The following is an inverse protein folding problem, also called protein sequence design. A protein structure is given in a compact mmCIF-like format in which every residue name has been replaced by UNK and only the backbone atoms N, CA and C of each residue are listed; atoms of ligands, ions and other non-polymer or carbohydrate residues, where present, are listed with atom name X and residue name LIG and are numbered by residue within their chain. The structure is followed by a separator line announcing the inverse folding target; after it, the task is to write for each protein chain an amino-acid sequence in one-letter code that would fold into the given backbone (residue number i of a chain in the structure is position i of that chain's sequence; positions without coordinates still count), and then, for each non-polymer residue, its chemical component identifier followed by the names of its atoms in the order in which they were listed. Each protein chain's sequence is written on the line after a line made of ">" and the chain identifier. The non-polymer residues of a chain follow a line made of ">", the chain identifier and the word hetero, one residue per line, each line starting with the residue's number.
data_IF_463334879039
#
_entry.id   IF_463334879039
#
_cell.length_a   1.000
_cell.length_b   1.000
_cell.length_c   1.000
_cell.angle_alpha   90.00
_cell.angle_beta   90.00
_cell.angle_gamma   90.00
#
_symmetry.space_group_name_H-M   'P 1'
#
loop_
_entity.id
_entity.type
_entity.pdbx_description
1 polymer ?
#
# COMPACT_ATOMS: atom_id res chain seq x y z
N UNK A 1 11.02 28.08 -14.78
CA UNK A 1 12.62 28.67 -15.70
C UNK A 1 12.62 29.84 -15.17
N UNK A 2 11.67 30.85 -15.37
CA UNK A 2 11.71 32.85 -14.81
C UNK A 2 12.44 32.36 -13.51
N UNK A 3 11.67 31.63 -12.71
CA UNK A 3 12.48 31.95 -11.04
C UNK A 3 13.58 31.45 -10.85
N UNK A 4 14.19 30.10 -11.75
CA UNK A 4 15.64 30.32 -11.80
C UNK A 4 16.63 31.26 -12.11
N UNK A 5 16.47 32.05 -12.96
CA UNK A 5 16.97 32.83 -13.96
C UNK A 5 17.11 34.22 -12.73
N UNK A 6 15.96 34.31 -12.39
CA UNK A 6 15.71 35.81 -11.26
C UNK A 6 16.63 35.62 -9.85
N UNK A 7 16.43 33.51 -9.30
CA UNK A 7 17.53 33.33 -8.53
C UNK A 7 19.08 33.55 -8.83
N UNK A 8 19.87 33.45 -10.04
CA UNK A 8 20.46 33.23 -10.28
C UNK A 8 21.63 34.39 -10.27
N UNK A 9 22.59 34.45 -9.85
CA UNK A 9 23.66 35.55 -9.54
C UNK A 9 25.14 34.37 -9.39
N UNK A 10 25.73 35.54 -10.18
CA UNK A 10 27.31 35.26 -10.18
C UNK A 10 28.07 35.52 -8.57
N UNK A 11 27.86 36.09 -7.85
CA UNK A 11 27.85 35.75 -6.34
C UNK A 11 27.56 35.07 -5.56
N UNK A 12 26.09 34.43 -5.80
CA UNK A 12 25.78 33.09 -5.24
C UNK A 12 26.77 31.73 -5.85
N UNK A 13 27.49 31.79 -7.14
CA UNK A 13 28.14 30.90 -7.17
C UNK A 13 29.19 30.01 -6.33
N UNK A 14 28.73 29.30 -5.89
CA UNK A 14 30.11 28.37 -4.99
C UNK A 14 31.35 28.07 -5.90
N UNK A 15 32.40 28.15 -5.33
CA UNK A 15 33.72 28.14 -5.39
C UNK A 15 34.22 26.66 -5.77
N UNK A 16 33.73 25.37 -4.71
CA UNK A 16 33.55 24.20 -4.62
C UNK A 16 33.17 23.91 -5.79
N UNK A 17 33.85 22.56 -6.59
CA UNK A 17 33.32 21.57 -7.14
C UNK A 17 31.58 21.11 -6.29
N UNK A 18 30.41 21.36 -7.74
CA UNK A 18 29.61 20.54 -7.45
C UNK A 18 29.79 18.98 -7.44
N UNK A 19 29.39 18.06 -6.63
CA UNK A 19 29.16 17.18 -6.58
C UNK A 19 27.50 16.51 -6.89
N UNK A 20 27.31 16.07 -7.77
CA UNK A 20 25.89 15.39 -8.41
C UNK A 20 25.36 13.99 -7.56
N UNK A 21 24.94 14.62 -6.48
CA UNK A 21 24.25 13.42 -5.45
C UNK A 21 23.14 13.18 -6.18
N UNK A 22 22.65 12.03 -6.26
CA UNK A 22 21.22 11.81 -6.78
C UNK A 22 20.13 11.46 -5.62
N UNK A 23 20.95 10.76 -4.48
CA UNK A 23 20.02 10.34 -3.69
C UNK A 23 19.58 11.71 -2.98
N UNK A 24 20.17 12.87 -2.98
CA UNK A 24 19.70 14.28 -2.58
C UNK A 24 18.70 14.99 -3.26
N UNK A 25 18.84 14.56 -4.97
CA UNK A 25 17.95 14.85 -6.09
C UNK A 25 16.65 14.17 -5.53
N UNK A 26 17.03 12.72 -5.57
CA UNK A 26 15.52 12.24 -5.04
C UNK A 26 14.57 12.18 -3.80
N UNK A 27 15.49 13.23 -2.93
CA UNK A 27 14.54 13.09 -1.45
C UNK A 27 13.85 14.65 -1.86
N UNK A 28 14.46 15.82 -2.68
CA UNK A 28 13.84 16.95 -3.02
C UNK A 28 12.92 16.67 -3.73
N UNK A 29 12.55 15.55 -4.75
CA UNK A 29 11.61 15.32 -5.31
C UNK A 29 10.59 14.49 -4.99
N UNK A 30 10.98 13.87 -4.08
CA UNK A 30 10.27 12.97 -2.97
C UNK A 30 9.21 13.98 -2.08
N UNK A 31 9.69 15.35 -1.66
CA UNK A 31 9.54 16.88 -0.94
C UNK A 31 8.34 17.58 -2.39
N UNK A 32 8.93 17.38 -3.40
CA UNK A 32 8.12 17.91 -4.49
C UNK A 32 6.78 17.31 -4.73
N UNK A 33 6.86 15.88 -4.99
CA UNK A 33 5.85 15.03 -5.36
C UNK A 33 4.58 15.21 -3.66
N UNK A 34 4.93 15.25 -2.75
CA UNK A 34 4.32 15.32 -1.33
C UNK A 34 3.30 16.57 -1.31
N UNK A 35 3.63 17.67 -1.85
CA UNK A 35 3.29 19.22 -2.03
C UNK A 35 2.33 18.86 -3.16
N UNK A 36 2.65 18.13 -4.11
CA UNK A 36 0.86 18.01 -5.00
C UNK A 36 -0.35 18.03 -4.19
N UNK A 37 -0.89 18.71 -4.67
CA UNK A 37 -2.55 18.83 -4.75
C UNK A 37 -3.17 16.80 -4.93
N UNK A 38 -4.02 16.21 -4.48
CA UNK A 38 -4.54 14.68 -4.77
C UNK A 38 -4.73 14.87 -6.24
N UNK A 39 -5.18 15.86 -6.48
CA UNK A 39 -5.73 15.73 -8.38
C UNK A 39 -4.47 16.06 -9.31
N UNK A 40 -3.80 16.65 -8.73
CA UNK A 40 -2.32 16.70 -9.68
C UNK A 40 -1.76 15.54 -9.38
N UNK A 41 -1.27 14.96 -8.21
CA UNK A 41 -0.65 13.71 -7.72
C UNK A 41 -1.23 12.38 -8.93
N UNK A 42 -2.65 12.01 -8.98
CA UNK A 42 -3.30 11.38 -9.40
C UNK A 42 -2.81 11.75 -10.97
N UNK A 43 -2.97 12.98 -11.55
CA UNK A 43 -2.57 13.25 -13.05
C UNK A 43 -0.99 12.58 -13.59
N UNK A 44 -0.12 13.30 -12.74
CA UNK A 44 1.06 12.45 -12.63
C UNK A 44 0.78 11.03 -12.63
N UNK A 45 0.73 10.30 -11.79
CA UNK A 45 0.44 8.93 -11.63
C UNK A 45 -0.38 8.03 -12.73
N UNK A 46 -1.34 8.22 -13.40
CA UNK A 46 -2.32 7.85 -14.20
C UNK A 46 -1.28 6.97 -15.21
N UNK A 47 -0.65 7.56 -15.69
CA UNK A 47 0.58 6.47 -17.00
C UNK A 47 0.77 5.48 -16.39
N UNK A 48 1.54 5.78 -15.04
CA UNK A 48 1.94 4.83 -14.15
C UNK A 48 0.98 3.62 -13.65
N UNK A 49 -0.12 3.76 -13.46
CA UNK A 49 -1.32 3.56 -13.10
C UNK A 49 -1.91 2.02 -14.21
N UNK A 50 -1.84 2.73 -15.74
CA UNK A 50 -2.22 2.11 -16.65
C UNK A 50 -1.03 1.31 -17.03
N UNK A 51 0.58 1.14 -16.35
CA UNK A 51 1.38 0.27 -16.89
C UNK A 51 1.00 -0.62 -15.58
N UNK A 52 1.01 0.06 -14.66
CA UNK A 52 0.54 -1.22 -13.04
C UNK A 52 -0.67 -2.28 -13.63
N UNK A 53 -1.08 -2.29 -14.77
CA UNK A 53 -2.64 -2.83 -14.92
C UNK A 53 -3.80 -2.20 -13.39
N UNK A 54 -3.40 -1.00 -12.97
CA UNK A 54 -4.83 -0.57 -11.57
C UNK A 54 -5.31 0.51 -11.82
N UNK A 55 -5.11 1.06 -13.26
CA UNK A 55 -5.95 2.61 -13.81
C UNK A 55 -7.17 2.10 -13.65
N UNK A 56 -8.07 1.04 -13.76
CA UNK A 56 -9.51 0.76 -13.17
C UNK A 56 -9.94 0.82 -11.61
N UNK A 57 -8.97 0.58 -10.99
CA UNK A 57 -9.37 0.69 -8.87
C UNK A 57 -9.77 2.61 -8.77
N UNK A 58 -10.02 2.53 -7.70
CA UNK A 58 -10.54 3.81 -7.12
C UNK A 58 -8.86 4.67 -6.80
N UNK A 59 -8.34 5.67 -7.60
CA UNK A 59 -7.09 6.52 -7.76
C UNK A 59 -7.21 7.41 -6.66
N UNK A 60 -8.44 7.62 -5.99
CA UNK A 60 -8.52 8.55 -4.90
C UNK A 60 -7.72 7.43 -3.70
N UNK A 61 -8.27 6.73 -3.24
CA UNK A 61 -7.26 5.66 -2.72
C UNK A 61 -5.60 4.98 -3.23
N UNK A 62 -5.78 5.03 -4.70
CA UNK A 62 -4.13 4.46 -4.59
C UNK A 62 -3.35 5.87 -4.57
N UNK A 63 -3.79 6.95 -4.96
CA UNK A 63 -2.93 8.13 -4.86
C UNK A 63 -2.77 8.74 -3.06
N UNK A 64 -3.53 8.59 -1.71
CA UNK A 64 -3.40 8.59 -1.09
C UNK A 64 -2.56 7.79 -0.31
N UNK A 65 -2.82 6.98 -1.25
CA UNK A 65 -1.86 5.56 -0.19
C UNK A 65 -0.14 5.33 -0.90
N UNK A 66 -0.11 6.17 -1.92
CA UNK A 66 1.14 5.97 -3.00
C UNK A 66 1.96 7.69 -2.81
N UNK A 67 1.17 8.20 -2.59
CA UNK A 67 2.35 10.15 -2.51
C UNK A 67 2.53 10.20 -1.17
N UNK A 68 2.70 9.79 -0.16
CA UNK A 68 3.66 9.52 0.97
C UNK A 68 4.66 9.30 0.45
N UNK A 69 5.05 8.28 -0.20
CA UNK A 69 6.27 7.14 -0.57
C UNK A 69 6.28 7.09 -1.44
N UNK A 70 5.78 8.14 -2.65
CA UNK A 70 6.71 7.96 -4.05
C UNK A 70 7.62 8.83 -3.92
N UNK A 71 8.91 8.62 -4.44
CA UNK A 71 10.33 9.35 -4.92
C UNK A 71 10.17 9.74 -5.90
N UNK A 72 9.56 8.95 -7.06
CA UNK A 72 9.58 9.06 -8.72
C UNK A 72 8.83 8.21 -9.34
N UNK A 73 7.52 8.53 -9.61
CA UNK A 73 6.54 8.56 -10.78
C UNK A 73 7.07 6.86 -11.21
N UNK A 74 7.93 7.02 -11.38
CA UNK A 74 8.47 5.19 -12.47
C UNK A 74 8.54 4.13 -11.44
N UNK A 75 8.18 4.46 -9.95
CA UNK A 75 8.45 3.28 -9.27
C UNK A 75 7.15 2.56 -8.83
N UNK A 76 6.30 3.45 -9.23
CA UNK A 76 4.66 3.22 -9.18
C UNK A 76 4.43 1.95 -9.50
N UNK A 77 4.48 1.32 -10.52
CA UNK A 77 4.12 -0.10 -11.06
C UNK A 77 4.45 -1.04 -10.01
N UNK A 78 6.26 -0.98 -9.42
CA UNK A 78 6.82 -2.13 -8.60
C UNK A 78 5.52 -2.13 -7.15
N UNK A 79 5.44 -0.80 -6.80
CA UNK A 79 4.99 -0.71 -5.61
C UNK A 79 3.39 -1.06 -5.52
N UNK A 80 2.77 -1.16 -6.63
CA UNK A 80 1.19 -1.99 -6.75
C UNK A 80 1.12 -2.98 -7.77
N UNK A 81 2.01 -3.74 -8.24
CA UNK A 81 2.16 -4.77 -8.59
C UNK A 81 1.16 -6.33 -8.37
N UNK A 82 1.31 -5.98 -7.21
CA UNK A 82 0.32 -7.32 -6.66
C UNK A 82 -1.12 -6.99 -6.45
N UNK A 83 -1.35 -5.68 -6.20
CA UNK A 83 -2.95 -5.48 -6.60
C UNK A 83 -3.46 -5.76 -8.60
N UNK A 84 -2.68 -6.01 -9.43
CA UNK A 84 -3.21 -6.49 -10.92
C UNK A 84 -3.21 -7.97 -10.26
N UNK A 85 -2.08 -8.47 -10.05
CA UNK A 85 -2.08 -9.99 -9.84
C UNK A 85 -1.10 -10.40 -8.87
N UNK A 86 -1.29 -11.18 -7.61
CA UNK A 86 -1.21 -11.80 -6.30
C UNK A 86 0.33 -12.99 -7.10
N UNK A 87 0.91 -12.96 -6.76
CA UNK A 87 2.04 -13.91 -6.56
C UNK A 87 2.05 -15.02 -5.86
N UNK A 88 0.76 -16.36 -6.47
CA UNK A 88 -0.14 -17.30 -5.62
C UNK A 88 1.43 -17.73 -5.05
N UNK A 89 3.05 -18.07 -5.06
CA UNK A 89 3.71 -18.88 -4.89
C UNK A 89 4.45 -17.92 -3.54
N UNK A 90 3.87 -16.90 -2.97
CA UNK A 90 4.38 -16.81 -1.60
C UNK A 90 4.70 -17.53 -0.52
N UNK A 91 5.60 -17.10 0.01
CA UNK A 91 5.49 -18.42 1.27
C UNK A 91 4.74 -18.20 2.82
N UNK A 92 3.87 -19.02 3.40
CA UNK A 92 3.25 -19.08 4.52
C UNK A 92 4.16 -18.31 5.43
N UNK A 93 5.65 -18.26 5.61
CA UNK A 93 6.56 -17.26 6.50
C UNK A 93 6.11 -16.17 6.64
N UNK A 94 5.84 -15.48 6.02
CA UNK A 94 5.10 -13.94 5.42
C UNK A 94 4.31 -13.56 6.40
N UNK A 95 3.38 -14.41 7.36
CA UNK A 95 2.81 -14.64 8.49
C UNK A 95 3.41 -14.26 9.14
N UNK A 96 4.24 -14.53 9.61
CA UNK A 96 5.11 -14.33 10.92
C UNK A 96 5.98 -13.21 10.74
N UNK A 97 5.04 -12.18 11.86
CA UNK A 97 5.98 -10.82 12.35
C UNK A 97 5.61 -10.88 13.82
N UNK A 98 6.90 -10.36 14.49
CA UNK A 98 7.18 -10.46 15.42
C UNK A 98 6.70 -9.25 16.72
N UNK A 99 6.34 -8.05 15.54
CA UNK A 99 6.18 -6.67 16.07
C UNK A 99 4.60 -6.80 16.31
N UNK A 100 3.83 -7.82 15.57
CA UNK A 100 2.12 -8.10 15.47
C UNK A 100 2.06 -9.52 16.15
N UNK A 101 2.86 -9.99 16.73
CA UNK A 101 2.86 -11.03 17.64
C UNK A 101 2.22 -12.24 16.74
N UNK A 102 2.23 -12.50 14.78
CA UNK A 102 1.75 -13.42 14.65
C UNK A 102 2.93 -14.34 13.94
N UNK A 103 2.60 -15.78 13.76
CA UNK A 103 2.81 -16.85 13.20
C UNK A 103 1.98 -17.16 12.36
N UNK A 104 1.74 -18.34 11.32
CA UNK A 104 0.93 -19.12 10.76
C UNK A 104 -0.11 -19.63 11.48
N UNK A 105 0.36 -20.26 12.89
CA UNK A 105 -0.99 -20.54 13.16
C UNK A 105 -2.22 -19.72 13.70
N UNK A 106 -1.57 -18.35 14.01
CA UNK A 106 -2.51 -17.36 14.52
C UNK A 106 -2.92 -16.81 13.41
N UNK A 107 -2.34 -16.68 12.15
CA UNK A 107 -2.59 -16.03 10.99
C UNK A 107 -3.95 -17.15 10.51
N UNK A 108 -4.04 -18.30 10.64
CA UNK A 108 -4.98 -19.37 9.96
C UNK A 108 -6.26 -19.28 11.11
N UNK A 109 -5.83 -19.11 12.36
CA UNK A 109 -7.27 -18.41 13.34
C UNK A 109 -7.95 -17.40 12.70
N UNK A 110 -7.05 -16.03 12.37
CA UNK A 110 -7.75 -15.06 12.35
C UNK A 110 -8.46 -14.95 10.88
N UNK A 111 -8.06 -15.61 9.66
CA UNK A 111 -8.28 -15.85 8.56
C UNK A 111 -9.94 -16.53 8.93
N UNK A 112 -9.24 -17.40 9.16
CA UNK A 112 -10.76 -18.54 9.86
C UNK A 112 -11.90 -17.64 10.35
N UNK A 113 -11.62 -16.78 11.29
CA UNK A 113 -12.47 -15.66 11.71
C UNK A 113 -13.03 -14.62 10.76
N UNK A 114 -11.98 -13.78 10.03
CA UNK A 114 -12.33 -12.85 9.24
C UNK A 114 -12.89 -12.83 8.06
N UNK A 115 -12.82 -14.24 7.23
CA UNK A 115 -12.89 -14.37 5.58
C UNK A 115 -15.05 -14.87 5.61
N UNK A 116 -15.63 -15.57 6.93
CA UNK A 116 -16.84 -15.42 7.23
C UNK A 116 -17.15 -14.20 7.38
N UNK A 117 -17.10 -13.31 8.32
CA UNK A 117 -17.59 -11.87 8.89
C UNK A 117 -17.49 -10.98 7.50
N UNK A 118 -16.41 -11.02 6.50
CA UNK A 118 -16.25 -10.18 5.15
C UNK A 118 -17.16 -10.35 4.33
N UNK A 119 -17.06 -11.67 4.06
CA UNK A 119 -18.59 -12.04 3.35
C UNK A 119 -19.92 -11.90 3.82
N UNK A 120 -20.04 -11.53 5.03
CA UNK A 120 -21.46 -11.24 5.33
C UNK A 120 -21.33 -9.83 5.26
N UNK A 121 -20.77 -8.87 5.19
CA UNK A 121 -20.42 -7.49 5.29
C UNK A 121 -21.55 -7.15 4.21
N UNK A 122 -22.55 -6.46 4.42
CA UNK A 122 -24.10 -5.80 3.61
C UNK A 122 -23.02 -4.90 2.51
N UNK A 123 -22.28 -3.92 2.88
CA UNK A 123 -21.16 -2.86 1.79
C UNK A 123 -19.88 -2.80 2.26
N UNK A 124 -19.33 -3.08 0.83
CA UNK A 124 -17.87 -3.19 0.65
C UNK A 124 -17.31 -1.61 0.70
N UNK A 125 -16.89 -1.15 1.82
CA UNK A 125 -16.62 0.64 1.82
C UNK A 125 -15.34 0.40 2.53
N UNK A 126 -14.60 1.13 2.58
CA UNK A 126 -13.52 1.46 3.50
C UNK A 126 -13.46 1.41 5.16
N UNK A 127 -14.83 2.25 5.40
CA UNK A 127 -15.63 2.03 6.58
C UNK A 127 -15.90 1.21 7.31
N UNK A 128 -17.27 0.31 6.76
CA UNK A 128 -17.52 -0.64 7.06
C UNK A 128 -16.56 -1.98 7.05
N UNK A 129 -15.36 -2.10 5.91
CA UNK A 129 -14.42 -3.14 6.50
C UNK A 129 -13.15 -2.73 7.98
N UNK A 130 -12.97 -1.04 8.02
CA UNK A 130 -12.48 -1.15 9.10
C UNK A 130 -12.90 -1.00 10.57
N UNK A 131 -14.51 -0.61 10.66
CA UNK A 131 -15.43 -0.95 11.72
C UNK A 131 -15.41 -2.54 11.91
N UNK A 132 -15.97 -3.37 10.82
CA UNK A 132 -15.79 -5.16 11.35
C UNK A 132 -14.38 -5.09 11.91
N UNK A 133 -13.12 -5.01 11.53
CA UNK A 133 -12.06 -6.05 11.31
C UNK A 133 -11.32 -5.04 12.75
N UNK A 134 -11.55 -3.92 13.12
CA UNK A 134 -10.85 -3.55 14.73
C UNK A 134 -12.04 -4.07 15.41
N UNK A 135 -13.72 -3.52 15.36
CA UNK A 135 -14.60 -4.46 16.15
C UNK A 135 -14.09 -5.61 16.56
N UNK A 136 -13.74 -6.62 15.80
CA UNK A 136 -13.78 -7.84 15.43
C UNK A 136 -12.13 -8.01 16.86
N UNK A 137 -10.89 -7.27 16.44
CA UNK A 137 -9.88 -7.26 17.35
C UNK A 137 -10.81 -7.10 18.48
N UNK A 138 -10.61 -6.29 18.52
CA UNK A 138 -11.65 -5.59 20.29
C UNK A 138 -12.26 -6.48 21.23
N UNK A 139 -13.15 -7.62 20.07
CA UNK A 139 -14.16 -8.52 20.54
C UNK A 139 -13.35 -10.09 21.21
N UNK A 140 -12.49 -10.15 20.25
CA UNK A 140 -10.88 -11.26 20.45
C UNK A 140 -9.98 -10.76 21.51
N UNK A 141 -9.96 -9.74 22.35
CA UNK A 141 -8.63 -9.02 23.30
C UNK A 141 -7.45 -9.04 22.42
N UNK A 142 -7.19 -8.91 21.23
CA UNK A 142 -6.30 -9.26 19.82
C UNK A 142 -6.26 -7.40 19.75
N UNK A 143 -4.29 -6.91 19.55
CA UNK A 143 -4.13 -5.61 18.66
C UNK A 143 -4.28 -6.10 17.52
N UNK A 144 -5.03 -4.85 17.14
CA UNK A 144 -4.83 -3.96 15.49
C UNK A 144 -3.98 -5.13 14.26
N UNK A 145 -2.80 -5.02 15.24
CA UNK A 145 -1.98 -5.38 14.12
C UNK A 145 -1.70 -7.17 14.39
N UNK A 146 -2.20 -7.81 15.40
CA UNK A 146 -2.26 -9.34 15.28
C UNK A 146 -3.24 -9.66 13.99
N UNK A 147 -4.36 -8.78 14.01
CA UNK A 147 -5.26 -9.49 13.25
C UNK A 147 -4.99 -8.24 11.92
N UNK A 148 -4.73 -7.56 11.64
CA UNK A 148 -4.94 -6.92 10.46
C UNK A 148 -3.12 -6.78 9.46
N UNK A 149 -1.90 -7.50 10.42
CA UNK A 149 -1.13 -8.56 9.64
C UNK A 149 -1.65 -9.60 8.91
N UNK A 150 -2.33 -10.49 9.10
CA UNK A 150 -2.36 -12.04 8.41
C UNK A 150 -3.68 -11.45 7.13
N UNK A 151 -4.50 -10.46 7.53
CA UNK A 151 -5.60 -9.88 6.00
C UNK A 151 -4.20 -9.79 5.08
N UNK A 152 -3.47 -8.72 5.80
CA UNK A 152 -2.71 -7.87 4.89
C UNK A 152 -2.18 -8.55 4.15
N UNK A 153 -1.21 -9.76 4.44
CA UNK A 153 0.05 -11.04 3.93
C UNK A 153 -1.05 -11.31 2.79
N UNK A 154 -2.41 -11.90 3.08
CA UNK A 154 -2.89 -12.91 2.18
C UNK A 154 -3.91 -11.86 0.97
N UNK A 155 -3.95 -10.59 1.31
CA UNK A 155 -4.00 -10.05 -0.04
C UNK A 155 -3.08 -9.66 -0.73
N UNK A 156 -2.02 -9.40 -0.25
CA UNK A 156 -1.24 -8.70 -1.07
C UNK A 156 0.65 -9.58 -1.28
N UNK A 157 0.20 -11.01 -0.86
CA UNK A 157 1.70 -11.89 -0.98
C UNK A 157 3.12 -11.05 -0.34
N UNK A 158 2.90 -9.74 0.04
CA UNK A 158 3.87 -9.27 0.29
C UNK A 158 3.90 -8.62 2.00
N UNK A 159 5.50 -8.22 2.51
CA UNK A 159 5.20 -7.63 3.92
C UNK A 159 5.36 -6.07 3.48
N UNK A 160 5.50 -5.29 2.94
CA UNK A 160 5.78 -4.44 2.38
C UNK A 160 5.27 -3.90 1.43
N UNK A 161 4.02 -3.00 1.66
CA UNK A 161 2.77 -2.54 0.70
C UNK A 161 2.53 -1.35 0.89
N UNK A 162 2.17 0.05 0.30
CA UNK A 162 2.00 1.21 0.18
C UNK A 162 0.85 1.76 1.10
N UNK A 163 -0.22 0.10 1.18
CA UNK A 163 -1.76 0.92 1.95
C UNK A 163 -1.42 0.00 2.98
N UNK A 164 -2.64 -0.34 3.94
CA UNK A 164 -2.55 -1.15 5.10
C UNK A 164 -3.95 -2.68 4.57
N UNK A 165 -4.32 -3.20 5.17
CA UNK A 165 -4.73 -4.47 5.32
C UNK A 165 -6.54 -3.91 3.97
N UNK A 166 -6.92 -2.90 4.97
CA UNK A 166 -8.17 -2.19 4.66
C UNK A 166 -8.35 -1.70 3.58
N UNK A 167 -7.09 -0.57 2.97
CA UNK A 167 -6.63 0.04 1.37
C UNK A 167 -6.89 -1.04 0.87
N UNK A 168 -5.65 -2.11 0.92
CA UNK A 168 -5.89 -2.95 -0.16
C UNK A 168 -7.28 -3.95 -0.24
N UNK A 169 -8.11 -4.12 0.52
CA UNK A 169 -9.23 -4.69 0.14
C UNK A 169 -10.04 -4.16 -0.41
N UNK A 170 -10.15 -2.76 -0.05
CA UNK A 170 -11.24 -1.86 -0.85
C UNK A 170 -11.01 -2.00 -1.87
N UNK A 171 -9.58 -1.51 -2.71
CA UNK A 171 -9.05 -1.24 -4.36
C UNK A 171 -9.20 -2.73 -4.78
N UNK A 172 -8.97 -3.77 -4.38
CA UNK A 172 -9.36 -5.31 -4.92
C UNK A 172 -10.98 -5.56 -5.01
N UNK A 173 -11.63 -4.85 -4.58
CA UNK A 173 -13.10 -5.58 -4.31
C UNK A 173 -13.37 -6.20 -3.79
N UNK A 174 -14.72 -6.43 -3.11
CA UNK A 174 -14.89 -8.07 -2.10
C UNK A 174 -15.10 -9.26 -3.24
N UNK A 175 -14.90 -9.71 -4.57
CA UNK A 175 -14.68 -11.09 -5.01
C UNK A 175 -13.40 -11.09 -4.56
N UNK A 176 -12.64 -10.45 -5.39
CA UNK A 176 -10.66 -10.73 -5.26
C UNK A 176 -10.30 -10.65 -3.95
N UNK A 177 -10.67 -9.91 -3.02
CA UNK A 177 -10.22 -9.95 -1.62
C UNK A 177 -10.60 -11.13 -0.95
N UNK A 178 -11.69 -11.55 -0.85
CA UNK A 178 -11.97 -12.93 -0.20
C UNK A 178 -11.69 -13.78 -0.99
N UNK A 179 -11.54 -14.31 -2.46
CA UNK A 179 -10.39 -15.45 -3.47
C UNK A 179 -9.34 -14.97 -2.64
N UNK A 180 -8.32 -13.96 -2.41
CA UNK A 180 -7.34 -14.51 -1.75
C UNK A 180 -7.36 -14.44 -0.71
N UNK A 181 -7.60 -14.25 0.58
CA UNK A 181 -7.90 -14.41 1.68
C UNK A 181 -7.89 -16.23 1.98
N UNK A 182 -8.93 -16.52 1.13
CA UNK A 182 -9.06 -17.74 1.09
C UNK A 182 -7.94 -18.73 0.75
N UNK A 183 -7.36 -18.04 -0.36
CA UNK A 183 -5.86 -19.02 -1.53
C UNK A 183 -5.20 -18.85 0.35
N UNK A 184 -4.77 -17.66 0.91
CA UNK A 184 -4.17 -17.43 1.95
C UNK A 184 -4.14 -18.56 3.13
N UNK A 185 -5.64 -18.63 3.83
CA UNK A 185 -5.86 -19.70 4.63
C UNK A 185 -5.86 -21.08 4.02
N UNK A 186 -5.85 -21.32 2.75
CA UNK A 186 -5.46 -22.75 2.25
C UNK A 186 -3.84 -23.10 1.98
N UNK A 187 -3.03 -21.85 2.39
CA UNK A 187 -1.37 -21.97 2.35
C UNK A 187 -1.16 -22.41 3.79
N UNK A 188 -2.19 -22.19 5.25
CA UNK A 188 -1.97 -22.38 6.25
C UNK A 188 -2.04 -23.88 6.43
N UNK A 189 -3.03 -24.82 5.87
CA UNK A 189 -3.20 -25.66 6.27
C UNK A 189 -4.68 -26.12 6.88
#
# INVERSE_FOLDING_TARGET
>A
MEELIQAFSVEGMSKSPAIFDVNKLTWMNAEYIRRLSPAEFTAHALPYYEKAGVAGMDHAVLSRILQPRTEVFTQIPDMVDFLAQLDETYSPELFTNKKSKTNPEVAKAVLSLVIPALSALPDWTEESIHGLLLGMAAEQGMKNGTLLWPVRIALAGKQVTPGGAIEIAVLLGRSEALRRLALGLAKLG
#
